data_IF_931154803950
#
_entry.id   IF_931154803950
#
_cell.length_a   1.000
_cell.length_b   1.000
_cell.length_c   1.000
_cell.angle_alpha   90.00
_cell.angle_beta   90.00
_cell.angle_gamma   90.00
#
_symmetry.space_group_name_H-M   'P 1'
#
loop_
_entity.id
_entity.type
_entity.pdbx_description
1 polymer ?
#
# COMPACT_ATOMS: atom_id res chain seq x y z
N UNK A 1 22.42 -31.08 40.21
CA UNK A 1 23.19 -30.81 38.93
C UNK A 1 22.72 -30.09 38.01
N UNK A 2 23.29 -28.61 38.02
CA UNK A 2 22.98 -27.65 37.66
C UNK A 2 23.39 -27.68 36.13
N UNK A 3 23.36 -27.83 34.94
CA UNK A 3 24.11 -27.32 33.53
C UNK A 3 23.49 -25.84 33.14
N UNK A 4 24.94 -24.86 33.50
CA UNK A 4 25.07 -23.43 33.49
C UNK A 4 25.28 -23.44 31.20
N UNK A 5 24.03 -23.33 31.12
CA UNK A 5 24.52 -23.20 29.20
C UNK A 5 24.72 -21.65 29.08
N UNK A 6 25.88 -21.00 29.37
CA UNK A 6 25.91 -19.53 29.21
C UNK A 6 26.54 -19.85 27.97
N UNK A 7 25.45 -19.91 27.00
CA UNK A 7 26.25 -19.42 25.71
C UNK A 7 27.01 -18.18 25.18
N UNK A 8 27.81 -17.88 26.26
CA UNK A 8 28.55 -16.87 25.44
C UNK A 8 28.44 -17.09 23.61
N UNK A 9 27.87 -16.02 23.22
CA UNK A 9 27.97 -15.98 21.65
C UNK A 9 29.42 -15.39 21.28
N UNK A 10 30.32 -16.61 21.20
CA UNK A 10 31.25 -16.11 20.91
C UNK A 10 31.28 -15.39 19.08
N UNK A 11 31.63 -14.36 18.84
CA UNK A 11 31.40 -14.20 17.32
C UNK A 11 31.46 -11.97 17.45
N UNK A 12 31.47 -11.92 16.22
CA UNK A 12 31.26 -10.12 15.86
C UNK A 12 30.10 -10.05 15.62
N UNK A 13 29.26 -9.41 16.23
CA UNK A 13 27.92 -9.45 15.61
C UNK A 13 27.33 -7.80 15.01
N UNK A 14 27.24 -7.80 13.75
CA UNK A 14 26.70 -6.32 13.26
C UNK A 14 25.52 -6.19 12.12
N UNK A 15 25.06 -5.25 12.06
CA UNK A 15 24.14 -5.39 11.26
C UNK A 15 24.29 -4.28 9.94
N UNK A 16 24.01 -4.72 8.79
CA UNK A 16 24.41 -4.40 7.61
C UNK A 16 22.98 -3.60 7.05
N UNK A 17 23.00 -2.43 6.39
CA UNK A 17 22.47 -1.82 5.37
C UNK A 17 22.71 -1.23 3.94
N UNK A 18 22.00 -1.68 3.18
CA UNK A 18 21.82 -1.49 1.31
C UNK A 18 20.37 -0.56 0.93
N UNK A 19 20.97 0.39 0.72
CA UNK A 19 19.60 1.03 0.16
C UNK A 19 19.99 1.63 -1.23
N UNK A 20 18.74 1.16 -2.42
CA UNK A 20 18.80 1.67 -3.78
C UNK A 20 17.78 2.58 -3.96
N UNK A 21 18.47 3.58 -4.49
CA UNK A 21 17.13 4.88 -4.70
C UNK A 21 16.87 4.30 -6.21
N UNK A 22 15.51 4.31 -6.41
CA UNK A 22 14.89 4.64 -7.24
C UNK A 22 14.00 5.32 -8.17
N UNK A 23 14.13 5.58 -9.16
CA UNK A 23 12.80 6.49 -9.73
C UNK A 23 11.35 5.99 -9.63
N UNK A 24 10.30 5.79 -9.08
CA UNK A 24 9.32 5.20 -9.12
C UNK A 24 8.20 4.85 -10.81
N UNK A 25 8.23 3.93 -11.45
CA UNK A 25 7.53 3.41 -12.84
C UNK A 25 5.98 3.87 -11.94
N UNK A 26 5.47 3.41 -11.42
CA UNK A 26 3.91 3.03 -10.75
C UNK A 26 3.44 3.95 -9.69
N UNK A 27 2.42 4.22 -10.19
CA UNK A 27 1.57 4.83 -9.22
C UNK A 27 0.08 3.87 -9.23
N UNK A 28 -0.15 3.86 -7.69
CA UNK A 28 -1.08 3.18 -7.13
C UNK A 28 -2.51 4.35 -6.76
N UNK A 29 -3.68 4.34 -6.83
CA UNK A 29 -4.30 5.12 -6.94
C UNK A 29 -5.61 4.58 -6.38
N UNK A 30 -5.85 4.66 -5.10
CA UNK A 30 -6.98 4.37 -4.03
C UNK A 30 -8.17 5.08 -4.53
N UNK A 31 -9.03 4.56 -5.33
CA UNK A 31 -10.44 5.60 -5.23
C UNK A 31 -11.73 4.89 -4.78
N UNK A 32 -13.32 5.36 -4.73
CA UNK A 32 -14.15 4.81 -4.37
C UNK A 32 -15.23 5.73 -4.56
N UNK A 33 -16.03 4.90 -4.85
CA UNK A 33 -17.88 5.85 -5.24
C UNK A 33 -18.41 5.65 -3.62
N UNK A 34 -19.36 6.53 -3.02
CA UNK A 34 -19.87 6.46 -1.84
C UNK A 34 -21.07 7.23 -2.34
N UNK A 35 -22.08 6.56 -1.98
CA UNK A 35 -23.64 7.21 -2.24
C UNK A 35 -24.49 6.85 -1.33
N UNK A 36 -25.43 7.54 -0.72
CA UNK A 36 -26.64 7.39 0.46
C UNK A 36 -27.59 7.68 0.16
N UNK A 37 -28.71 6.98 0.12
CA UNK A 37 -29.89 7.01 -0.31
C UNK A 37 -31.34 6.38 0.31
N UNK A 38 -32.28 7.08 0.32
CA UNK A 38 -33.17 6.29 1.34
C UNK A 38 -33.63 5.00 1.09
N UNK A 39 -33.37 4.47 -0.16
CA UNK A 39 -33.59 2.93 -0.38
C UNK A 39 -31.93 2.18 -0.94
N UNK A 40 -31.78 0.92 -0.50
CA UNK A 40 -30.61 0.49 -1.17
C UNK A 40 -30.77 0.17 -2.55
N UNK A 41 -31.95 -0.04 -3.33
CA UNK A 41 -32.16 0.05 -4.34
C UNK A 41 -31.60 1.28 -5.23
N UNK A 42 -31.78 2.41 -4.77
CA UNK A 42 -31.22 4.33 -5.34
C UNK A 42 -29.46 3.87 -5.14
N UNK A 43 -29.55 4.10 -3.54
CA UNK A 43 -28.08 3.91 -2.97
C UNK A 43 -27.41 3.10 -4.14
N UNK A 44 -27.24 1.66 -4.52
CA UNK A 44 -26.71 1.23 -5.43
C UNK A 44 -26.23 1.31 -6.89
N UNK A 45 -28.18 1.91 -7.08
CA UNK A 45 -27.73 2.22 -8.90
C UNK A 45 -27.29 3.35 -9.09
N UNK A 46 -27.09 4.60 -8.22
CA UNK A 46 -26.19 6.15 -7.88
C UNK A 46 -25.06 5.32 -7.78
N UNK A 47 -24.44 4.76 -7.08
CA UNK A 47 -23.11 4.00 -6.96
C UNK A 47 -22.48 3.24 -8.39
N UNK A 48 -23.05 2.28 -9.22
CA UNK A 48 -23.14 1.69 -10.30
C UNK A 48 -22.70 1.98 -11.01
N UNK A 49 -23.68 3.58 -11.24
CA UNK A 49 -23.37 4.78 -12.73
C UNK A 49 -22.44 5.43 -12.27
N UNK A 50 -22.17 6.01 -11.01
CA UNK A 50 -21.19 6.89 -11.40
C UNK A 50 -19.92 6.24 -11.18
N UNK A 51 -19.61 4.83 -10.52
CA UNK A 51 -18.56 3.98 -11.04
C UNK A 51 -18.20 3.53 -12.10
N UNK A 52 -19.18 3.28 -12.85
CA UNK A 52 -18.82 3.02 -14.35
C UNK A 52 -18.37 4.35 -15.46
N UNK A 53 -18.80 5.66 -14.94
CA UNK A 53 -18.57 6.69 -15.28
C UNK A 53 -16.31 7.60 -14.73
N UNK A 54 -16.43 6.55 -13.90
CA UNK A 54 -14.58 6.47 -12.83
C UNK A 54 -14.19 5.58 -13.92
N UNK A 55 -14.68 4.33 -14.12
CA UNK A 55 -14.19 3.27 -15.31
C UNK A 55 -14.01 3.85 -15.89
N UNK A 56 -15.04 4.20 -17.18
CA UNK A 56 -14.80 4.77 -18.76
C UNK A 56 -13.55 5.84 -18.38
N UNK A 57 -13.55 6.75 -17.32
CA UNK A 57 -12.58 8.00 -17.58
C UNK A 57 -11.20 7.14 -16.90
N UNK A 58 -10.79 6.20 -16.17
CA UNK A 58 -9.73 5.53 -16.29
C UNK A 58 -9.01 4.89 -17.52
N UNK A 59 -9.91 4.12 -17.86
CA UNK A 59 -9.73 3.74 -19.60
C UNK A 59 -9.29 4.60 -20.45
N UNK A 60 -10.24 5.64 -20.65
CA UNK A 60 -9.89 6.61 -21.59
C UNK A 60 -8.50 7.07 -21.59
N UNK A 61 -7.80 6.97 -20.05
CA UNK A 61 -6.66 7.83 -19.76
C UNK A 61 -5.65 6.41 -19.97
N UNK A 62 -5.66 5.68 -20.63
CA UNK A 62 -5.09 4.38 -21.01
C UNK A 62 -4.61 3.70 -19.65
N UNK A 63 -5.49 3.45 -18.56
CA UNK A 63 -5.63 2.75 -17.72
C UNK A 63 -5.93 1.21 -18.01
N UNK A 64 -5.68 0.29 -18.33
CA UNK A 64 -6.24 -1.17 -18.71
C UNK A 64 -7.01 -1.64 -17.47
N UNK A 65 -7.82 -2.02 -18.33
CA UNK A 65 -9.06 -2.57 -17.01
C UNK A 65 -8.09 -3.88 -16.18
N UNK A 66 -7.27 -4.46 -16.97
CA UNK A 66 -6.47 -5.40 -15.89
C UNK A 66 -6.12 -4.68 -14.92
N UNK A 67 -5.59 -3.98 -15.23
CA UNK A 67 -4.95 -2.91 -13.80
C UNK A 67 -5.90 -2.29 -12.77
N UNK A 68 -7.16 -2.37 -12.76
CA UNK A 68 -8.06 -1.55 -12.29
C UNK A 68 -8.85 -2.69 -11.51
N UNK A 69 -8.62 -3.09 -10.04
CA UNK A 69 -9.46 -3.86 -9.04
C UNK A 69 -9.79 -3.41 -8.29
N UNK A 70 -11.26 -3.44 -8.16
CA UNK A 70 -12.38 -3.40 -6.99
C UNK A 70 -11.70 -3.75 -5.63
N UNK A 71 -11.16 -3.17 -4.37
CA UNK A 71 -10.56 -3.85 -2.83
C UNK A 71 -12.57 -3.74 -2.01
N UNK A 72 -12.99 -2.85 -2.46
CA UNK A 72 -14.14 -2.88 -1.26
C UNK A 72 -15.46 -2.42 -1.60
N UNK A 73 -16.61 -3.14 -1.59
CA UNK A 73 -17.68 -2.82 -1.97
C UNK A 73 -18.86 -3.13 -0.61
N UNK A 74 -19.37 -2.22 0.36
CA UNK A 74 -20.05 -2.68 1.28
C UNK A 74 -21.67 -1.52 1.21
N UNK A 75 -22.52 -2.36 2.00
CA UNK A 75 -24.00 -1.35 1.87
C UNK A 75 -24.14 -1.25 3.54
N UNK A 76 -24.24 -0.14 3.92
CA UNK A 76 -24.94 -0.10 5.41
C UNK A 76 -25.81 0.86 5.41
N UNK A 77 -26.61 0.61 6.36
CA UNK A 77 -27.95 1.07 6.92
C UNK A 77 -27.05 2.45 7.56
N UNK A 78 -27.41 3.75 7.59
CA UNK A 78 -27.22 4.63 7.92
C UNK A 78 -28.55 5.32 8.64
N UNK A 79 -27.95 5.51 10.19
CA UNK A 79 -29.00 5.58 11.41
C UNK A 79 -28.66 7.39 11.89
N UNK A 80 -29.44 7.71 12.55
CA UNK A 80 -29.95 8.55 13.30
C UNK A 80 -30.33 8.49 14.78
N UNK A 81 -30.13 8.75 15.73
CA UNK A 81 -30.60 8.69 17.38
C UNK A 81 -31.78 10.19 17.21
N UNK A 82 -32.82 9.61 17.67
CA UNK A 82 -33.72 9.90 17.95
C UNK A 82 -33.60 10.69 19.50
N UNK A 83 -33.72 11.72 20.07
CA UNK A 83 -33.57 11.88 21.64
C UNK A 83 -35.24 12.04 22.31
N UNK A 84 -36.17 12.27 21.16
CA UNK A 84 -37.54 12.44 21.51
C UNK A 84 -38.00 11.36 22.00
N UNK A 85 -37.84 9.97 21.13
CA UNK A 85 -38.21 8.53 20.87
C UNK A 85 -37.09 7.82 21.83
N UNK A 86 -36.08 8.39 21.96
CA UNK A 86 -34.97 7.15 22.56
C UNK A 86 -34.70 6.54 21.60
N UNK A 87 -35.08 6.46 20.34
CA UNK A 87 -34.71 5.11 19.28
C UNK A 87 -33.48 5.59 18.22
N UNK A 88 -33.21 4.69 17.79
CA UNK A 88 -32.15 4.54 16.74
C UNK A 88 -33.18 4.34 15.17
N UNK A 89 -33.14 5.59 14.30
CA UNK A 89 -34.15 5.27 13.18
C UNK A 89 -33.38 5.22 12.13
N UNK A 90 -33.67 4.39 11.13
CA UNK A 90 -33.10 4.65 10.10
C UNK A 90 -33.16 5.79 9.16
N UNK A 91 -32.25 6.17 8.84
CA UNK A 91 -31.98 7.54 7.73
C UNK A 91 -31.81 7.56 6.43
N UNK A 92 -31.60 6.19 5.79
CA UNK A 92 -31.15 5.76 4.94
C UNK A 92 -30.01 4.59 4.56
N UNK A 93 -29.49 4.28 3.44
CA UNK A 93 -28.52 3.24 3.49
C UNK A 93 -27.32 3.89 2.53
N UNK A 94 -25.76 3.41 2.91
CA UNK A 94 -24.94 4.34 2.13
C UNK A 94 -24.50 3.01 1.52
N UNK A 95 -23.55 3.13 0.55
CA UNK A 95 -23.05 2.32 -0.37
C UNK A 95 -21.72 2.66 -0.68
N UNK A 96 -20.58 2.02 -0.51
CA UNK A 96 -19.30 2.22 -0.71
C UNK A 96 -18.35 1.23 -1.86
N UNK A 97 -18.26 1.61 -2.44
CA UNK A 97 -17.57 0.78 -3.77
C UNK A 97 -15.98 1.34 -3.92
N UNK A 98 -14.95 0.40 -3.45
CA UNK A 98 -13.32 1.41 -3.83
C UNK A 98 -12.65 0.00 -4.72
N UNK A 99 -11.72 1.01 -5.69
CA UNK A 99 -11.22 0.50 -6.50
C UNK A 99 -9.64 0.70 -6.19
N UNK A 100 -8.51 -0.22 -6.82
CA UNK A 100 -7.29 0.33 -7.14
C UNK A 100 -6.94 0.37 -8.10
N UNK A 101 -6.42 1.41 -9.13
CA UNK A 101 -6.08 2.04 -10.39
C UNK A 101 -4.49 1.77 -10.35
N UNK A 102 -4.00 0.79 -11.07
CA UNK A 102 -1.85 0.82 -11.31
C UNK A 102 -2.27 1.75 -12.30
N UNK A 103 -1.19 2.92 -12.44
CA UNK A 103 -1.31 4.26 -13.21
C UNK A 103 0.63 3.75 -13.94
N UNK A 104 0.82 3.50 -14.91
CA UNK A 104 2.00 3.69 -15.38
C UNK A 104 2.63 4.55 -15.96
N UNK A 105 1.58 5.62 -16.40
CA UNK A 105 2.26 6.82 -16.89
C UNK A 105 1.48 8.09 -15.53
N UNK A 106 3.03 7.78 -14.53
CA UNK A 106 3.42 8.52 -13.65
C UNK A 106 2.75 10.46 -13.74
N UNK A 107 3.26 10.60 -14.98
CA UNK A 107 3.80 12.26 -15.35
C UNK A 107 2.33 12.71 -15.40
N UNK A 108 1.47 11.77 -15.81
CA UNK A 108 -0.21 12.05 -16.50
C UNK A 108 -1.17 11.76 -15.05
N UNK A 109 -0.10 11.45 -13.70
CA UNK A 109 -1.25 11.05 -12.66
C UNK A 109 -2.31 11.91 -11.95
N UNK A 110 -1.96 14.10 -12.48
CA UNK A 110 -2.62 14.70 -11.55
C UNK A 110 -3.79 15.24 -13.11
N UNK A 111 -3.64 14.86 -14.21
CA UNK A 111 -4.79 14.79 -14.67
C UNK A 111 -5.36 13.60 -14.84
N UNK A 112 -5.32 12.08 -14.43
CA UNK A 112 -5.77 11.32 -14.27
C UNK A 112 -6.96 11.42 -13.34
N UNK A 113 -6.31 11.62 -11.99
CA UNK A 113 -6.95 12.05 -11.00
C UNK A 113 -8.39 13.04 -11.00
N UNK A 114 -7.48 14.19 -11.86
CA UNK A 114 -9.08 15.36 -12.28
C UNK A 114 -10.19 14.55 -12.87
N UNK A 115 -9.48 14.01 -13.97
CA UNK A 115 -10.35 13.24 -14.76
C UNK A 115 -11.81 12.28 -14.28
N UNK A 116 -11.08 12.02 -13.26
CA UNK A 116 -12.06 10.46 -12.66
C UNK A 116 -12.66 11.54 -11.12
N UNK A 117 -12.19 12.77 -10.61
CA UNK A 117 -13.06 13.45 -9.63
C UNK A 117 -13.93 13.97 -10.60
N UNK A 118 -13.90 14.68 -11.72
CA UNK A 118 -14.72 15.06 -12.45
C UNK A 118 -16.17 14.34 -13.28
N UNK A 119 -15.65 12.62 -13.66
CA UNK A 119 -16.68 11.55 -13.95
C UNK A 119 -17.88 11.52 -12.69
N UNK A 120 -17.03 10.93 -11.66
CA UNK A 120 -17.49 10.43 -10.48
C UNK A 120 -18.48 11.54 -9.49
N UNK A 121 -18.35 13.21 -9.88
CA UNK A 121 -18.39 13.90 -8.79
C UNK A 121 -18.24 13.81 -8.25
N UNK A 122 -18.99 14.74 -6.86
CA UNK A 122 -19.15 14.61 -5.11
C UNK A 122 -19.19 13.46 -4.60
N UNK A 123 -19.63 12.36 -5.58
CA UNK A 123 -19.84 10.88 -5.04
C UNK A 123 -18.46 10.54 -4.66
N UNK A 124 -17.15 10.86 -5.76
CA UNK A 124 -16.18 10.37 -5.90
C UNK A 124 -15.54 10.69 -4.40
N UNK A 125 -14.65 9.59 -3.68
CA UNK A 125 -13.76 9.32 -2.97
C UNK A 125 -12.41 9.08 -3.21
N UNK A 126 -11.59 9.68 -3.49
CA UNK A 126 -9.98 9.71 -2.72
C UNK A 126 -9.08 9.40 -1.93
N UNK A 127 -8.84 8.03 -1.44
CA UNK A 127 -8.32 7.91 -0.37
C UNK A 127 -6.68 7.78 -0.32
N UNK A 128 -6.02 7.66 -1.17
CA UNK A 128 -4.41 7.64 -0.86
C UNK A 128 -4.17 7.36 -2.71
N UNK A 129 -2.54 8.12 -2.93
CA UNK A 129 -1.58 7.51 -3.95
C UNK A 129 -0.55 7.46 -3.55
N UNK A 130 -0.15 5.71 -4.11
CA UNK A 130 0.79 5.20 -3.24
C UNK A 130 2.04 4.98 -4.79
N UNK A 131 3.04 5.14 -4.50
CA UNK A 131 4.52 5.69 -5.85
C UNK A 131 5.20 4.34 -5.75
N UNK A 132 5.22 3.66 -6.65
CA UNK A 132 5.91 2.18 -6.30
C UNK A 132 6.85 1.93 -7.80
N UNK A 133 7.34 1.10 -7.36
CA UNK A 133 7.60 0.60 -9.05
C UNK A 133 7.37 -1.01 -9.05
N UNK A 134 6.65 -1.18 -10.37
CA UNK A 134 5.89 -2.38 -10.76
C UNK A 134 6.96 -3.75 -10.16
N UNK A 135 7.91 -3.89 -10.65
CA UNK A 135 8.75 -5.19 -10.56
C UNK A 135 10.20 -4.63 -9.38
N UNK A 136 10.07 -4.64 -8.24
CA UNK A 136 11.36 -4.10 -7.66
C UNK A 136 12.48 -5.58 -7.05
N UNK A 137 12.36 -6.42 -7.66
CA UNK A 137 13.01 -7.37 -7.29
C UNK A 137 14.18 -7.24 -7.67
N UNK A 138 15.10 -6.31 -8.69
CA UNK A 138 16.05 -6.52 -8.83
C UNK A 138 17.13 -5.19 -8.05
N UNK A 139 15.96 -4.62 -7.77
CA UNK A 139 16.34 -3.50 -6.74
C UNK A 139 16.89 -3.94 -5.12
N UNK A 140 15.53 -5.06 -4.61
CA UNK A 140 16.10 -5.22 -3.38
C UNK A 140 16.99 -6.72 -3.50
N UNK A 141 17.86 -7.55 -4.66
CA UNK A 141 19.13 -7.96 -4.78
C UNK A 141 19.92 -7.06 -4.59
N UNK A 142 20.20 -5.59 -5.54
CA UNK A 142 21.19 -5.12 -5.07
C UNK A 142 21.09 -4.28 -3.74
N UNK A 143 20.15 -3.89 -2.74
CA UNK A 143 20.01 -3.71 -1.50
C UNK A 143 20.77 -5.00 -0.77
N UNK A 144 20.23 -5.84 -1.14
CA UNK A 144 20.77 -6.83 -0.19
C UNK A 144 22.61 -7.16 -0.24
N UNK A 145 23.04 -7.43 -1.40
CA UNK A 145 24.43 -7.05 -2.04
C UNK A 145 24.83 -5.99 -1.52
N UNK A 146 24.76 -4.54 -1.13
CA UNK A 146 24.94 -3.82 -0.74
C UNK A 146 24.82 -4.18 0.80
N UNK A 147 23.97 -4.45 1.81
CA UNK A 147 24.08 -4.67 2.69
C UNK A 147 25.03 -5.76 3.26
N UNK A 148 24.99 -7.00 2.73
CA UNK A 148 25.94 -7.79 2.90
C UNK A 148 27.73 -7.32 2.93
N UNK A 149 28.10 -6.25 1.84
CA UNK A 149 28.79 -5.58 1.82
C UNK A 149 29.34 -4.59 2.88
N UNK A 150 28.08 -4.16 3.70
CA UNK A 150 28.42 -2.90 4.18
C UNK A 150 28.78 -3.88 5.76
N UNK A 151 27.75 -5.07 6.22
CA UNK A 151 27.67 -5.92 7.09
C UNK A 151 29.40 -6.30 7.56
N UNK A 152 29.93 -6.98 5.99
CA UNK A 152 30.91 -7.45 6.32
C UNK A 152 32.53 -6.52 5.97
N UNK A 153 32.29 -5.72 5.83
CA UNK A 153 33.08 -4.11 6.40
C UNK A 153 33.21 -4.22 7.34
N UNK A 154 31.88 -3.73 8.01
CA UNK A 154 32.20 -3.72 9.90
C UNK A 154 32.61 -4.39 10.65
N UNK A 155 32.13 -5.89 10.00
CA UNK A 155 32.85 -7.03 10.64
C UNK A 155 34.19 -7.19 10.51
N UNK A 156 34.69 -6.55 9.60
CA UNK A 156 36.67 -6.85 8.91
C UNK A 156 37.10 -6.12 10.19
N UNK A 157 36.39 -4.42 9.97
CA UNK A 157 37.23 -3.43 10.90
C UNK A 157 36.51 -4.04 12.39
N UNK A 158 35.79 -4.30 12.70
CA UNK A 158 35.62 -4.81 14.61
C UNK A 158 37.35 -5.88 14.77
N UNK A 159 37.06 -6.70 13.89
CA UNK A 159 38.08 -8.05 13.72
C UNK A 159 39.60 -7.23 13.90
N UNK A 160 39.69 -6.23 13.29
CA UNK A 160 41.51 -5.42 13.13
C UNK A 160 41.33 -4.86 14.52
N UNK A 161 40.33 -4.19 15.09
CA UNK A 161 40.57 -3.39 16.00
C UNK A 161 40.69 -3.84 17.27
N UNK A 162 40.00 -5.69 17.44
CA UNK A 162 40.18 -6.20 18.85
C UNK A 162 41.28 -6.89 19.02
N UNK A 163 42.23 -7.32 17.06
CA UNK A 163 43.12 -8.29 17.16
C UNK A 163 43.00 -9.49 17.24
N UNK A 164 41.76 -9.73 16.00
CA UNK A 164 41.45 -11.34 15.99
C UNK A 164 40.97 -11.43 14.80
N UNK A 165 41.13 -12.36 14.03
CA UNK A 165 41.10 -12.84 12.76
C UNK A 165 39.32 -13.11 13.04
N UNK A 166 38.74 -12.54 11.22
CA UNK A 166 37.25 -12.78 10.88
C UNK A 166 37.11 -14.56 10.57
N UNK A 167 35.79 -14.90 10.72
CA UNK A 167 36.04 -16.32 10.50
C UNK A 167 34.73 -16.12 9.48
N UNK A 168 34.43 -17.53 8.73
CA UNK A 168 32.91 -17.69 8.27
C UNK A 168 31.51 -17.24 8.96
N UNK A 169 30.91 -16.94 8.37
CA UNK A 169 29.31 -16.24 8.70
C UNK A 169 28.80 -17.89 9.55
N UNK A 170 28.67 -17.61 10.50
CA UNK A 170 27.78 -18.65 11.37
C UNK A 170 26.38 -18.33 11.60
N UNK A 171 25.58 -17.28 11.22
CA UNK A 171 24.16 -16.53 10.82
C UNK A 171 23.96 -15.95 10.18
N UNK A 172 23.34 -15.67 9.25
CA UNK A 172 22.85 -14.13 8.46
C UNK A 172 21.03 -14.47 8.83
N UNK A 173 20.62 -13.10 8.92
CA UNK A 173 19.30 -13.07 9.40
C UNK A 173 18.95 -11.92 8.15
N UNK A 174 17.76 -12.05 7.78
CA UNK A 174 16.94 -10.75 6.54
C UNK A 174 15.89 -10.50 7.54
N UNK A 175 15.45 -8.53 7.33
CA UNK A 175 14.46 -8.35 7.82
C UNK A 175 14.28 -6.80 7.18
#
# INVERSE_FOLDING_TARGET
MEVNLNSQQEGIWVTGQGKVAVVPDLATLSLGIETQEATVAEAQTQAAEAMDRVMTALTDNDVEEKDIQTQYFSIRQVTKWDSDTEEEIVVGYRVTNKVNAKIREIDKIGSIIDAVAEAGGDLTRLDSIDFSVDDPSDYYEEARQKAMADAKAKAEQLAGLAGVTLGKPTCISEG
#
